data_IF_666918897410
#
_entry.id   IF_666918897410
#
_cell.length_a   1.000
_cell.length_b   1.000
_cell.length_c   1.000
_cell.angle_alpha   90.00
_cell.angle_beta   90.00
_cell.angle_gamma   90.00
#
_symmetry.space_group_name_H-M   'P 1'
#
loop_
_entity.id
_entity.type
_entity.pdbx_description
1 polymer ?
#
# COMPACT_ATOMS: atom_id res chain seq x y z
N UNK A 1 -14.97 -23.55 -16.09
CA UNK A 1 -14.79 -22.52 -14.98
C UNK A 1 -13.54 -22.98 -13.94
N UNK A 2 -12.68 -22.73 -13.50
CA UNK A 2 -11.23 -22.99 -12.80
C UNK A 2 -12.05 -23.54 -11.60
N UNK A 3 -13.02 -23.36 -11.23
CA UNK A 3 -13.50 -23.35 -9.55
C UNK A 3 -14.82 -23.87 -9.29
N UNK A 4 -14.78 -24.75 -8.18
CA UNK A 4 -15.94 -25.69 -7.25
C UNK A 4 -17.01 -24.91 -7.54
N UNK A 5 -16.72 -23.87 -7.33
CA UNK A 5 -17.93 -22.63 -6.41
C UNK A 5 -17.68 -21.56 -7.13
N UNK A 6 -19.43 -20.61 -7.10
CA UNK A 6 -19.57 -19.27 -7.05
C UNK A 6 -20.02 -18.59 -6.00
N UNK A 7 -19.13 -17.46 -5.50
CA UNK A 7 -19.88 -17.31 -3.85
C UNK A 7 -20.33 -15.70 -4.18
N UNK A 8 -21.35 -15.31 -4.15
CA UNK A 8 -21.75 -13.78 -4.71
C UNK A 8 -21.93 -13.39 -2.75
N UNK A 9 -21.32 -12.55 -2.43
CA UNK A 9 -21.78 -11.36 -1.40
C UNK A 9 -22.81 -10.19 -1.63
N UNK A 10 -23.58 -10.20 -1.54
CA UNK A 10 -24.63 -8.93 -1.50
C UNK A 10 -24.97 -8.15 -0.68
N UNK A 11 -25.04 -6.69 -0.61
CA UNK A 11 -25.13 -5.49 -0.05
C UNK A 11 -26.73 -4.81 -0.76
N UNK A 12 -27.70 -4.85 -0.25
CA UNK A 12 -28.75 -4.17 -0.28
C UNK A 12 -28.77 -3.20 0.45
N UNK A 13 -29.36 -1.75 0.15
CA UNK A 13 -29.50 -0.79 1.17
C UNK A 13 -31.34 0.04 0.14
N UNK A 14 -31.26 0.40 1.04
CA UNK A 14 -32.62 1.56 0.92
C UNK A 14 -33.73 0.56 0.78
N UNK A 15 -33.70 -1.10 1.49
CA UNK A 15 -35.11 -1.82 1.60
C UNK A 15 -36.10 -1.30 1.78
N UNK A 16 -37.04 -2.00 1.81
CA UNK A 16 -38.38 -1.51 2.45
C UNK A 16 -38.48 -2.45 4.02
N UNK A 17 -38.44 -1.37 5.14
CA UNK A 17 -38.04 -1.94 6.54
C UNK A 17 -39.64 -3.05 7.14
N UNK A 18 -40.08 -3.10 6.19
CA UNK A 18 -41.59 -3.61 6.90
C UNK A 18 -41.23 -5.34 6.15
N UNK A 19 -40.85 -5.30 4.66
CA UNK A 19 -40.49 -6.44 4.38
C UNK A 19 -39.34 -7.37 4.65
N UNK A 20 -38.65 -6.16 5.20
CA UNK A 20 -36.82 -6.98 6.19
C UNK A 20 -37.33 -7.38 7.71
N UNK A 21 -38.11 -7.08 8.03
CA UNK A 21 -39.00 -7.70 9.74
C UNK A 21 -39.89 -8.71 9.23
N UNK A 22 -40.40 -9.21 8.22
CA UNK A 22 -41.25 -10.18 8.18
C UNK A 22 -40.69 -11.41 7.48
N UNK A 23 -40.69 -12.38 8.54
CA UNK A 23 -39.76 -13.53 8.63
C UNK A 23 -40.84 -14.38 7.30
N UNK A 24 -41.97 -14.56 7.31
CA UNK A 24 -43.00 -15.47 6.19
C UNK A 24 -42.57 -14.47 4.91
N UNK A 25 -42.44 -13.00 4.54
CA UNK A 25 -42.34 -12.91 3.27
C UNK A 25 -40.81 -12.43 3.24
N UNK A 26 -39.93 -12.72 3.70
CA UNK A 26 -38.38 -12.72 3.53
C UNK A 26 -38.30 -14.54 3.09
N UNK A 27 -38.88 -15.29 3.79
CA UNK A 27 -38.48 -17.29 3.38
C UNK A 27 -39.01 -17.08 1.99
N UNK A 28 -40.34 -16.23 1.74
CA UNK A 28 -41.10 -16.78 0.72
C UNK A 28 -40.14 -16.10 -0.62
N UNK A 29 -39.51 -14.83 -0.20
CA UNK A 29 -38.63 -14.55 -1.27
C UNK A 29 -37.52 -15.02 -2.02
N UNK A 30 -36.64 -15.78 -0.44
CA UNK A 30 -35.41 -16.80 -0.06
C UNK A 30 -35.83 -18.30 -1.04
N UNK A 31 -36.59 -18.43 -1.07
CA UNK A 31 -37.31 -19.86 -1.34
C UNK A 31 -37.33 -19.48 -3.27
N UNK A 32 -38.27 -18.27 -3.62
CA UNK A 32 -38.31 -18.15 -4.76
C UNK A 32 -36.95 -17.63 -5.62
N UNK A 33 -36.08 -16.79 -5.10
CA UNK A 33 -35.11 -16.71 -5.61
C UNK A 33 -33.91 -17.62 -5.66
N UNK A 34 -34.05 -18.70 -4.56
CA UNK A 34 -33.61 -20.28 -4.67
C UNK A 34 -33.69 -21.39 -6.16
N UNK A 35 -35.42 -20.94 -6.38
CA UNK A 35 -35.80 -21.90 -6.99
C UNK A 35 -36.34 -20.96 -8.84
N UNK A 36 -35.86 -19.93 -8.72
CA UNK A 36 -36.00 -19.60 -9.74
C UNK A 36 -34.51 -19.37 -10.17
N UNK A 37 -33.78 -19.39 -9.59
CA UNK A 37 -32.08 -19.87 -10.02
C UNK A 37 -31.84 -21.23 -10.52
N UNK A 38 -32.91 -21.82 -10.63
CA UNK A 38 -32.09 -23.44 -10.78
C UNK A 38 -32.13 -24.20 -9.97
N UNK A 39 -31.89 -23.52 -8.55
CA UNK A 39 -31.29 -24.46 -7.69
C UNK A 39 -32.48 -25.62 -6.89
N UNK A 40 -31.60 -26.94 -6.17
CA UNK A 40 -33.42 -27.74 -5.52
C UNK A 40 -32.82 -27.53 -4.15
N UNK A 41 -33.64 -27.29 -3.72
CA UNK A 41 -34.41 -26.56 -2.34
C UNK A 41 -34.51 -28.12 -1.68
N UNK A 42 -33.47 -27.99 -0.60
CA UNK A 42 -33.41 -29.25 0.66
C UNK A 42 -34.38 -29.24 1.83
N UNK A 43 -33.86 -27.22 2.74
CA UNK A 43 -34.51 -27.32 3.56
C UNK A 43 -34.57 -25.39 3.89
N UNK A 44 -35.06 -24.92 4.53
CA UNK A 44 -34.57 -23.51 5.39
C UNK A 44 -35.44 -23.27 6.68
N UNK A 45 -34.52 -22.66 6.94
CA UNK A 45 -34.70 -22.16 8.19
C UNK A 45 -34.22 -20.82 8.46
N UNK A 46 -35.55 -20.13 9.67
CA UNK A 46 -35.76 -18.53 9.45
C UNK A 46 -35.78 -18.39 11.01
N UNK A 47 -35.00 -17.07 11.80
CA UNK A 47 -35.07 -16.33 12.72
C UNK A 47 -35.09 -15.68 12.88
N UNK A 48 -36.43 -14.95 13.87
CA UNK A 48 -36.57 -13.08 13.84
C UNK A 48 -35.60 -12.74 15.31
N UNK A 49 -35.27 -11.80 15.28
CA UNK A 49 -34.75 -11.58 16.52
C UNK A 49 -35.61 -10.28 17.09
N UNK A 50 -35.62 -9.82 18.57
CA UNK A 50 -36.06 -9.24 18.75
C UNK A 50 -35.13 -8.11 19.46
N UNK A 51 -35.42 -6.52 19.45
CA UNK A 51 -36.54 -6.05 18.64
C UNK A 51 -37.26 -6.38 17.24
N UNK A 52 -35.92 -6.47 16.23
CA UNK A 52 -36.14 -6.20 14.65
C UNK A 52 -35.22 -6.97 14.37
N UNK A 53 -35.22 -7.60 13.37
CA UNK A 53 -34.13 -8.50 12.07
C UNK A 53 -34.51 -9.70 11.99
N UNK A 54 -34.27 -10.23 10.89
CA UNK A 54 -34.58 -11.55 10.36
C UNK A 54 -32.82 -12.39 10.20
N UNK A 55 -33.04 -13.40 10.45
CA UNK A 55 -31.45 -13.96 10.00
C UNK A 55 -32.17 -15.96 9.48
N UNK A 56 -31.58 -15.89 7.92
CA UNK A 56 -32.12 -17.19 7.66
C UNK A 56 -31.51 -17.81 6.64
N UNK A 57 -31.54 -18.82 6.52
CA UNK A 57 -30.32 -19.77 5.47
C UNK A 57 -31.81 -20.68 4.87
N UNK A 58 -31.85 -20.91 3.23
CA UNK A 58 -32.02 -22.21 2.25
C UNK A 58 -30.80 -23.20 1.71
N UNK A 59 -31.11 -24.13 2.61
CA UNK A 59 -30.16 -24.97 2.14
C UNK A 59 -30.71 -25.54 0.65
N UNK A 60 -29.68 -25.67 -0.04
CA UNK A 60 -29.84 -26.41 -1.51
C UNK A 60 -29.09 -27.28 -1.87
N UNK A 61 -29.27 -28.28 -3.21
CA UNK A 61 -28.05 -29.01 -3.51
C UNK A 61 -26.92 -28.81 -3.55
N UNK A 62 -26.76 -27.49 -4.31
CA UNK A 62 -25.61 -26.80 -4.55
C UNK A 62 -25.02 -26.13 -3.86
N UNK A 63 -25.54 -25.74 -2.38
CA UNK A 63 -24.65 -25.26 -1.10
C UNK A 63 -25.86 -24.42 -0.25
N UNK A 64 -25.72 -23.30 -0.55
CA UNK A 64 -26.87 -22.12 0.50
C UNK A 64 -26.83 -20.82 -0.06
N UNK A 65 -28.01 -20.22 0.43
CA UNK A 65 -28.37 -19.06 0.21
C UNK A 65 -28.93 -18.69 1.90
N UNK A 66 -28.25 -17.50 2.25
CA UNK A 66 -27.70 -16.84 3.50
C UNK A 66 -28.19 -15.33 3.35
N UNK A 67 -28.96 -15.24 4.51
CA UNK A 67 -29.41 -13.63 4.64
C UNK A 67 -29.32 -12.70 6.23
N UNK A 68 -29.06 -11.85 6.68
CA UNK A 68 -29.21 -10.71 7.52
C UNK A 68 -29.60 -9.76 7.16
N UNK A 69 -31.05 -9.48 8.42
CA UNK A 69 -31.85 -8.42 7.84
C UNK A 69 -31.29 -6.95 9.22
N UNK A 70 -31.15 -5.94 8.66
CA UNK A 70 -31.72 -4.39 9.44
C UNK A 70 -32.50 -3.74 9.16
N UNK A 71 -34.10 -4.08 9.42
CA UNK A 71 -35.09 -3.12 8.91
C UNK A 71 -34.69 -1.55 9.32
N UNK A 72 -33.76 -1.41 10.92
CA UNK A 72 -33.90 0.05 11.31
C UNK A 72 -32.76 0.84 10.31
N UNK A 73 -31.96 -0.10 9.60
CA UNK A 73 -30.97 0.73 8.52
C UNK A 73 -31.16 0.69 7.00
N UNK A 74 -32.52 -0.39 6.78
CA UNK A 74 -32.99 -0.38 5.78
C UNK A 74 -32.27 -1.65 4.75
N UNK A 75 -31.69 -2.27 5.26
CA UNK A 75 -30.49 -2.85 4.91
C UNK A 75 -30.71 -4.50 5.33
N UNK A 76 -29.97 -4.92 4.42
CA UNK A 76 -29.72 -6.72 4.23
C UNK A 76 -28.31 -7.23 3.38
N UNK A 77 -27.97 -8.15 4.15
CA UNK A 77 -26.94 -8.69 3.85
C UNK A 77 -27.12 -10.13 3.12
N UNK A 78 -26.85 -10.49 2.04
CA UNK A 78 -27.42 -12.26 1.44
C UNK A 78 -25.91 -12.55 1.10
N UNK A 79 -25.93 -14.02 1.10
CA UNK A 79 -24.75 -14.70 0.56
C UNK A 79 -25.27 -16.16 -0.19
N UNK A 80 -25.26 -15.69 -1.40
CA UNK A 80 -25.62 -16.73 -2.58
C UNK A 80 -24.31 -17.55 -3.00
N UNK A 81 -23.66 -18.76 -2.52
CA UNK A 81 -23.37 -19.61 -2.60
C UNK A 81 -23.59 -21.06 -3.52
N UNK A 82 -23.03 -21.42 -4.67
CA UNK A 82 -23.13 -22.06 -5.36
C UNK A 82 -22.15 -22.69 -6.04
N UNK A 83 -22.34 -24.41 -6.08
CA UNK A 83 -21.64 -25.45 -6.37
C UNK A 83 -22.17 -25.94 -8.00
N UNK A 84 -20.72 -26.18 -8.87
CA UNK A 84 -21.14 -26.56 -10.38
C UNK A 84 -21.97 -25.20 -11.15
N UNK A 85 -22.85 -25.30 -12.24
CA UNK A 85 -23.30 -25.01 -13.62
C UNK A 85 -24.35 -24.77 -13.13
N UNK A 86 -25.10 -25.94 -12.90
CA UNK A 86 -26.54 -25.61 -12.82
C UNK A 86 -27.63 -24.25 -12.50
N UNK A 87 -26.81 -23.51 -11.36
CA UNK A 87 -27.72 -22.33 -10.58
C UNK A 87 -26.96 -20.73 -11.19
N UNK A 88 -27.86 -20.08 -11.51
CA UNK A 88 -27.26 -19.06 -11.51
C UNK A 88 -27.48 -18.14 -10.49
N UNK A 89 -26.80 -17.76 -9.59
CA UNK A 89 -26.43 -17.23 -7.99
C UNK A 89 -27.01 -15.54 -8.57
N UNK A 90 -26.78 -15.22 -9.80
CA UNK A 90 -27.27 -13.68 -10.16
C UNK A 90 -28.37 -13.55 -10.61
N UNK A 91 -29.30 -14.25 -11.21
CA UNK A 91 -30.76 -14.69 -10.92
C UNK A 91 -31.50 -14.38 -9.79
N UNK A 92 -30.72 -14.49 -8.61
CA UNK A 92 -30.89 -14.95 -6.87
C UNK A 92 -30.81 -13.24 -6.84
N UNK A 93 -29.67 -12.77 -7.16
CA UNK A 93 -29.90 -11.38 -6.79
C UNK A 93 -30.65 -10.68 -7.30
N UNK A 94 -30.93 -10.84 -8.35
CA UNK A 94 -32.05 -9.80 -9.41
C UNK A 94 -33.49 -9.69 -8.49
N UNK A 95 -33.76 -10.98 -8.32
CA UNK A 95 -35.26 -11.41 -7.80
C UNK A 95 -35.06 -10.81 -6.14
N UNK A 96 -33.86 -11.25 -5.62
CA UNK A 96 -34.00 -10.52 -4.30
C UNK A 96 -34.23 -9.33 -4.05
N UNK A 97 -33.01 -8.32 -5.26
CA UNK A 97 -33.39 -6.87 -5.36
C UNK A 97 -35.20 -6.08 -4.95
N UNK A 98 -35.48 -7.03 -6.24
CA UNK A 98 -37.11 -6.56 -6.61
C UNK A 98 -37.41 -6.48 -5.08
N UNK A 99 -38.10 -8.36 -4.43
CA UNK A 99 -38.68 -8.38 -3.25
C UNK A 99 -38.53 -7.85 -2.19
N UNK A 100 -37.47 -7.43 -2.05
CA UNK A 100 -36.74 -6.62 -1.09
C UNK A 100 -37.19 -4.68 -1.28
N UNK A 101 -37.78 -4.46 -2.29
CA UNK A 101 -37.26 -2.98 -3.03
C UNK A 101 -36.39 -2.07 -2.55
N UNK A 102 -35.18 -2.74 -2.56
CA UNK A 102 -33.93 -1.96 -2.58
C UNK A 102 -33.79 -1.53 -4.04
N UNK A 103 -33.25 0.08 -3.18
CA UNK A 103 -32.84 1.41 -4.31
C UNK A 103 -31.33 0.75 -4.86
N UNK A 104 -30.68 0.34 -3.53
CA UNK A 104 -29.17 -0.06 -4.19
C UNK A 104 -29.27 -1.18 -3.63
N UNK A 105 -28.17 -2.05 -4.91
CA UNK A 105 -27.49 -3.38 -4.43
C UNK A 105 -25.82 -3.47 -4.84
N UNK A 106 -25.01 -3.66 -3.70
CA UNK A 106 -23.80 -4.35 -4.59
C UNK A 106 -23.37 -5.66 -4.27
N UNK A 107 -22.55 -5.88 -5.17
CA UNK A 107 -22.19 -7.64 -5.05
C UNK A 107 -20.79 -7.47 -5.76
N UNK A 108 -20.07 -8.63 -5.06
CA UNK A 108 -18.77 -9.45 -5.32
C UNK A 108 -18.99 -10.85 -5.41
N UNK A 109 -18.27 -11.21 -6.49
CA UNK A 109 -18.41 -12.39 -7.14
C UNK A 109 -17.18 -12.76 -6.68
N UNK A 110 -16.89 -14.32 -5.69
CA UNK A 110 -15.40 -14.97 -5.53
C UNK A 110 -15.96 -16.19 -5.84
N UNK A 111 -14.64 -16.95 -6.97
CA UNK A 111 -14.32 -18.49 -7.07
C UNK A 111 -14.37 -18.51 -6.04
N UNK A 112 -14.82 -19.95 -5.60
CA UNK A 112 -14.02 -20.82 -4.63
C UNK A 112 -13.53 -22.49 -5.16
N UNK A 113 -12.43 -22.85 -4.79
CA UNK A 113 -12.32 -24.06 -4.52
C UNK A 113 -11.66 -24.23 -6.18
N UNK A 114 -10.77 -23.28 -6.36
CA UNK A 114 -9.72 -22.67 -7.62
C UNK A 114 -9.55 -24.71 -8.38
N UNK A 115 -9.40 -24.64 -9.37
CA UNK A 115 -9.24 -26.24 -9.60
C UNK A 115 -7.43 -26.13 -9.96
N UNK A 116 -7.04 -25.33 -10.27
CA UNK A 116 -5.80 -25.37 -10.87
C UNK A 116 -4.59 -25.47 -9.66
N UNK A 117 -5.07 -25.10 -8.14
CA UNK A 117 -4.55 -25.16 -6.80
C UNK A 117 -4.61 -26.65 -6.36
N UNK A 118 -5.88 -27.25 -6.95
CA UNK A 118 -6.28 -28.24 -6.16
C UNK A 118 -5.64 -29.66 -6.57
N UNK A 119 -5.26 -29.16 -8.10
CA UNK A 119 -4.56 -30.34 -9.32
C UNK A 119 -3.36 -30.30 -8.62
N UNK A 120 -2.64 -28.93 -8.62
CA UNK A 120 -1.25 -29.38 -8.30
C UNK A 120 -0.88 -29.24 -6.44
N UNK A 121 -1.96 -30.01 -6.18
CA UNK A 121 -1.54 -30.64 -4.50
C UNK A 121 -1.32 -32.03 -4.70
N UNK A 122 -0.17 -32.34 -4.26
CA UNK A 122 -0.02 -33.74 -3.87
C UNK A 122 -0.89 -34.65 -3.27
N UNK A 123 -2.20 -34.18 -2.93
CA UNK A 123 -2.96 -34.33 -1.98
C UNK A 123 -4.03 -35.86 -2.60
N UNK A 124 -3.38 -37.10 -2.02
CA UNK A 124 -3.76 -38.28 -2.33
C UNK A 124 -5.30 -38.27 -1.45
N UNK A 125 -6.38 -38.30 -2.77
CA UNK A 125 -7.67 -38.16 -1.64
C UNK A 125 -8.21 -39.51 -1.37
N UNK A 126 -7.51 -40.48 -1.43
CA UNK A 126 -7.62 -41.85 -0.75
C UNK A 126 -7.31 -41.61 0.70
N UNK A 127 -6.18 -41.48 1.07
CA UNK A 127 -5.83 -40.35 2.58
C UNK A 127 -6.49 -40.39 3.09
N UNK A 128 -7.32 -39.08 2.69
CA UNK A 128 -8.66 -38.27 3.22
C UNK A 128 -9.65 -38.91 3.65
N UNK A 129 -9.93 -40.06 3.26
CA UNK A 129 -11.33 -40.77 3.77
C UNK A 129 -10.98 -41.32 5.14
N UNK A 130 -10.39 -41.66 5.22
CA UNK A 130 -9.55 -42.84 6.42
C UNK A 130 -8.90 -42.40 7.57
N UNK A 131 -8.25 -40.53 7.46
CA UNK A 131 -8.46 -40.12 8.70
C UNK A 131 -9.46 -38.93 9.04
N UNK A 132 -9.90 -39.13 10.03
CA UNK A 132 -10.57 -38.27 10.81
C UNK A 132 -10.21 -37.31 11.61
N UNK A 133 -8.88 -36.98 10.97
CA UNK A 133 -7.81 -36.09 11.83
C UNK A 133 -7.48 -34.87 11.12
N UNK A 134 -8.15 -33.62 12.08
CA UNK A 134 -8.36 -32.05 11.21
C UNK A 134 -6.32 -31.78 11.22
N UNK A 135 -5.72 -32.57 10.73
CA UNK A 135 -4.33 -32.73 9.83
C UNK A 135 -4.43 -32.48 8.49
N UNK A 136 -3.89 -31.19 8.45
CA UNK A 136 -3.22 -30.70 7.06
C UNK A 136 -4.39 -30.40 6.08
N UNK A 137 -4.86 -29.59 5.87
CA UNK A 137 -4.64 -28.63 4.89
C UNK A 137 -3.68 -27.66 5.41
N UNK A 138 -2.32 -27.42 4.62
CA UNK A 138 -1.35 -26.62 4.80
C UNK A 138 -1.59 -25.11 4.68
N UNK A 139 -1.11 -24.44 6.10
CA UNK A 139 -1.95 -23.09 5.70
C UNK A 139 -1.45 -22.19 4.46
N UNK A 140 -0.65 -23.17 3.92
CA UNK A 140 -0.10 -22.41 2.73
C UNK A 140 -0.48 -22.35 1.51
N UNK A 141 -1.48 -23.07 1.33
CA UNK A 141 -2.83 -23.26 0.08
C UNK A 141 -3.92 -22.61 0.29
N UNK A 142 -4.58 -22.19 0.78
CA UNK A 142 -5.48 -22.24 1.37
C UNK A 142 -6.46 -21.10 1.32
N UNK A 143 -5.27 -19.73 1.43
CA UNK A 143 -5.97 -18.94 1.34
C UNK A 143 -4.65 -17.79 -0.10
N UNK A 144 -5.30 -17.31 -1.19
CA UNK A 144 -5.17 -16.03 -2.06
C UNK A 144 -5.85 -14.65 -1.27
N UNK A 145 -4.67 -14.24 -0.77
CA UNK A 145 -5.28 -13.00 0.19
C UNK A 145 -4.54 -11.75 -0.58
N UNK A 146 -5.13 -10.76 -0.37
CA UNK A 146 -5.07 -10.08 -1.59
C UNK A 146 -4.70 -8.65 -0.55
N UNK A 147 -3.52 -7.81 -0.21
CA UNK A 147 -3.39 -6.59 0.29
C UNK A 147 -3.91 -5.25 -0.58
N UNK A 148 -4.60 -4.15 -0.06
CA UNK A 148 -5.22 -3.45 -0.66
C UNK A 148 -4.66 -2.09 -0.15
N UNK A 149 -3.90 -1.24 -0.61
CA UNK A 149 -3.81 -0.24 -0.38
C UNK A 149 -4.25 0.69 -0.78
N UNK A 150 -4.98 1.79 0.01
CA UNK A 150 -6.52 2.70 -1.11
C UNK A 150 -6.69 4.05 -0.11
N UNK A 151 -6.55 4.89 -0.82
CA UNK A 151 -7.67 5.85 -0.14
C UNK A 151 -8.96 6.04 -0.70
N UNK A 152 -9.64 7.54 -0.81
CA UNK A 152 -11.42 6.93 -1.27
C UNK A 152 -11.36 6.90 -2.85
N UNK A 153 -10.94 6.93 -3.22
CA UNK A 153 -11.34 6.79 -4.86
C UNK A 153 -10.11 6.22 -5.53
N UNK A 154 -8.99 5.66 -5.05
CA UNK A 154 -7.90 4.40 -5.81
C UNK A 154 -7.48 3.42 -5.19
N UNK A 155 -7.02 2.66 -5.57
CA UNK A 155 -6.73 1.21 -4.57
C UNK A 155 -6.02 0.72 -5.96
N UNK A 156 -4.30 0.23 -5.11
CA UNK A 156 -3.58 -0.99 -5.42
C UNK A 156 -4.06 -1.98 -4.90
N UNK A 157 -4.03 -3.17 -5.46
CA UNK A 157 -4.27 -4.86 -4.38
C UNK A 157 -2.92 -5.86 -5.03
N UNK A 158 -2.07 -6.18 -3.95
CA UNK A 158 -1.16 -6.93 -4.02
C UNK A 158 -1.30 -8.33 -3.29
N UNK A 159 -1.18 -9.37 -4.30
CA UNK A 159 -1.26 -10.71 -3.86
C UNK A 159 -0.18 -11.48 -2.57
N UNK A 160 -0.42 -11.44 -1.87
CA UNK A 160 0.41 -12.35 -0.25
C UNK A 160 0.28 -13.84 -0.33
N UNK A 161 1.07 -14.23 -0.20
CA UNK A 161 1.01 -15.80 0.32
C UNK A 161 0.25 -16.40 1.20
N UNK A 162 -0.34 -15.39 2.07
CA UNK A 162 -1.36 -15.66 2.79
C UNK A 162 -1.15 -15.12 4.41
N UNK A 163 -0.08 -15.58 5.10
CA UNK A 163 0.39 -14.97 6.64
C UNK A 163 1.18 -13.93 6.52
N UNK A 164 0.88 -13.22 7.15
CA UNK A 164 1.89 -11.99 7.75
C UNK A 164 2.70 -12.15 8.50
N UNK A 165 4.06 -12.20 8.04
CA UNK A 165 5.03 -12.60 8.54
C UNK A 165 6.17 -12.41 9.17
N UNK A 166 5.85 -11.03 9.52
CA UNK A 166 5.26 -10.09 10.95
C UNK A 166 4.30 -8.80 10.98
N UNK A 167 3.88 -8.67 12.40
CA UNK A 167 2.99 -7.37 13.12
C UNK A 167 2.87 -7.47 14.26
N UNK A 168 3.65 -5.76 14.57
CA UNK A 168 3.57 -5.38 15.65
C UNK A 168 2.71 -3.95 15.64
N UNK A 169 1.70 -3.70 16.58
CA UNK A 169 1.26 -2.83 16.84
C UNK A 169 2.75 -1.94 17.45
N UNK A 170 2.85 -0.85 16.97
CA UNK A 170 3.51 0.63 18.23
C UNK A 170 3.08 1.58 18.87
N UNK A 171 3.74 2.30 19.64
CA UNK A 171 3.18 3.71 19.74
C UNK A 171 2.59 4.56 19.00
N UNK A 172 3.54 4.03 17.75
CA UNK A 172 2.99 5.38 16.54
C UNK A 172 2.43 4.83 15.58
N UNK A 173 2.70 3.50 15.24
CA UNK A 173 2.02 2.87 14.05
C UNK A 173 1.48 1.48 13.99
N UNK A 174 0.98 0.78 13.18
CA UNK A 174 1.09 -0.86 13.17
C UNK A 174 1.95 -0.84 11.62
N UNK A 175 3.11 -2.04 12.27
CA UNK A 175 4.16 -2.49 11.05
C UNK A 175 3.96 -3.66 11.32
N UNK A 176 3.54 -4.45 9.37
CA UNK A 176 3.70 -5.40 8.89
C UNK A 176 4.08 -5.98 7.96
N UNK A 177 4.39 -7.43 8.13
CA UNK A 177 5.60 -7.98 6.42
C UNK A 177 5.09 -8.42 6.03
N UNK A 178 4.39 -8.85 4.70
CA UNK A 178 3.54 -9.84 4.10
C UNK A 178 4.53 -9.99 2.85
N UNK A 179 4.65 -11.70 2.87
CA UNK A 179 5.61 -12.74 1.67
C UNK A 179 4.69 -12.27 0.41
N UNK A 180 4.54 -11.73 -0.73
CA UNK A 180 3.91 -11.65 -2.03
C UNK A 180 4.72 -12.66 -2.75
N UNK A 181 3.54 -13.00 -4.02
CA UNK A 181 3.83 -13.58 -5.08
C UNK A 181 4.97 -13.15 -5.95
N UNK A 182 4.82 -11.55 -6.11
CA UNK A 182 5.43 -11.08 -7.53
C UNK A 182 6.56 -10.00 -6.85
N UNK A 183 6.85 -9.53 -5.80
CA UNK A 183 7.15 -8.02 -4.89
C UNK A 183 8.15 -9.05 -3.80
N UNK A 184 8.28 -10.05 -3.59
CA UNK A 184 9.09 -10.28 -2.52
C UNK A 184 8.38 -10.19 -1.01
N UNK A 185 8.94 -9.75 -0.35
CA UNK A 185 8.74 -9.49 1.12
C UNK A 185 8.11 -7.87 0.79
N UNK A 186 7.30 -7.40 1.53
CA UNK A 186 6.85 -6.11 1.72
C UNK A 186 6.45 -5.88 3.00
N UNK A 187 7.04 -4.76 3.28
CA UNK A 187 6.99 -3.46 4.29
C UNK A 187 5.49 -2.82 4.14
N UNK A 188 4.68 -2.68 5.33
CA UNK A 188 3.32 -1.88 5.39
C UNK A 188 3.53 -1.25 6.32
N UNK A 189 3.13 0.10 6.48
CA UNK A 189 2.66 1.04 7.81
C UNK A 189 1.45 1.45 7.86
N UNK A 190 1.11 1.30 8.47
CA UNK A 190 -0.89 1.36 8.74
C UNK A 190 -1.59 1.21 7.83
N UNK A 191 -1.32 0.38 7.17
CA UNK A 191 -2.09 -0.68 5.55
C UNK A 191 -1.23 0.52 4.56
N UNK A 192 -0.36 1.26 4.57
CA UNK A 192 0.00 1.64 3.05
C UNK A 192 1.35 0.70 2.57
N UNK A 193 1.75 0.50 1.54
CA UNK A 193 2.95 0.01 1.05
C UNK A 193 3.70 1.13 1.26
N UNK A 194 5.19 0.77 2.05
CA UNK A 194 6.40 1.07 2.27
C UNK A 194 7.81 0.54 1.38
N UNK A 195 7.75 -0.26 0.87
CA UNK A 195 8.49 -0.65 0.35
C UNK A 195 8.19 -1.87 0.12
N UNK A 196 9.28 -3.04 -0.91
CA UNK A 196 9.29 -4.49 -1.64
C UNK A 196 10.55 -4.61 -1.76
N UNK A 197 10.97 -6.08 -1.50
CA UNK A 197 12.32 -6.40 -2.48
C UNK A 197 12.58 -6.05 -3.72
N UNK A 198 11.51 -6.42 -4.33
CA UNK A 198 11.84 -6.27 -5.81
C UNK A 198 12.04 -5.07 -6.70
N UNK A 199 11.05 -3.88 -5.73
CA UNK A 199 11.13 -2.75 -6.85
C UNK A 199 11.57 -1.28 -5.88
N UNK A 200 11.94 -1.59 -4.60
CA UNK A 200 12.70 -0.39 -3.58
C UNK A 200 13.35 0.00 -4.45
N UNK A 201 14.40 -0.67 -5.52
CA UNK A 201 15.36 0.23 -5.75
C UNK A 201 14.98 1.51 -7.03
N UNK A 202 13.72 1.46 -7.31
CA UNK A 202 13.18 2.67 -7.77
C UNK A 202 12.96 3.66 -7.35
N UNK A 203 12.92 3.65 -6.02
CA UNK A 203 12.55 4.52 -4.55
C UNK A 203 14.05 5.09 -3.73
N UNK A 204 14.61 4.31 -4.09
CA UNK A 204 16.12 4.39 -2.64
C UNK A 204 17.23 5.04 -3.87
N UNK A 205 17.18 4.68 -5.19
CA UNK A 205 18.38 5.26 -5.95
C UNK A 205 18.08 6.45 -6.30
N UNK A 206 16.57 6.90 -6.74
CA UNK A 206 16.24 7.94 -7.04
C UNK A 206 16.20 8.60 -6.13
N UNK A 207 15.63 8.21 -4.74
CA UNK A 207 15.59 9.57 -4.08
C UNK A 207 17.35 10.39 -3.60
N UNK A 208 18.46 9.01 -3.75
CA UNK A 208 19.61 9.05 -3.28
C UNK A 208 20.17 9.73 -4.02
N UNK A 209 20.35 8.88 -5.31
CA UNK A 209 21.73 9.15 -6.70
C UNK A 209 21.04 10.42 -7.00
N UNK A 210 20.57 10.94 -7.30
CA UNK A 210 19.63 12.78 -7.37
C UNK A 210 20.22 13.62 -6.83
N UNK A 211 20.12 13.76 -5.81
CA UNK A 211 20.97 14.76 -5.55
C UNK A 211 22.71 14.32 -5.09
N UNK A 212 23.07 12.99 -5.11
CA UNK A 212 24.53 12.89 -4.70
C UNK A 212 25.23 12.94 -5.82
N UNK A 213 24.57 12.76 -7.17
CA UNK A 213 25.56 12.88 -8.44
C UNK A 213 25.27 14.24 -8.57
N UNK A 214 24.11 15.06 -8.60
CA UNK A 214 24.74 16.38 -8.71
C UNK A 214 25.86 17.62 -7.96
N UNK A 215 25.34 17.02 -6.46
CA UNK A 215 26.50 17.49 -5.45
C UNK A 215 27.47 16.42 -4.98
N UNK A 216 28.39 16.81 -5.70
CA UNK A 216 29.69 15.61 -5.63
C UNK A 216 30.40 15.91 -4.11
N UNK A 217 30.37 17.02 -3.51
CA UNK A 217 30.71 17.44 -2.40
C UNK A 217 30.19 17.33 -0.79
N UNK A 218 29.48 16.26 -1.28
CA UNK A 218 28.46 15.90 -0.10
C UNK A 218 29.20 15.15 1.19
N UNK A 219 29.27 14.99 2.38
CA UNK A 219 29.85 14.38 3.32
C UNK A 219 29.26 13.54 4.34
N UNK A 220 28.33 15.09 4.36
CA UNK A 220 27.49 15.01 5.78
C UNK A 220 25.99 15.13 5.54
N UNK A 221 25.81 13.50 5.99
CA UNK A 221 23.97 13.58 5.68
C UNK A 221 23.26 13.45 6.61
N UNK A 222 22.01 13.66 6.52
CA UNK A 222 20.63 13.23 7.41
C UNK A 222 19.63 12.85 6.52
N UNK A 223 19.21 11.80 7.19
CA UNK A 223 18.19 11.16 6.81
C UNK A 223 16.77 11.32 7.68
N UNK A 224 15.99 11.60 7.36
CA UNK A 224 14.24 11.74 8.51
C UNK A 224 13.37 10.62 7.79
N UNK A 225 13.48 9.53 8.89
CA UNK A 225 12.71 8.43 8.47
C UNK A 225 14.07 7.36 8.11
N UNK A 226 13.18 6.32 6.90
CA UNK A 226 14.19 5.54 6.10
C UNK A 226 14.59 4.28 6.82
N UNK A 227 13.36 4.07 7.93
CA UNK A 227 13.60 2.89 9.24
C UNK A 227 13.83 1.34 8.18
N UNK A 228 13.62 1.23 6.80
CA UNK A 228 14.03 0.12 6.16
C UNK A 228 15.40 -0.30 5.55
N UNK A 229 16.49 1.05 5.94
CA UNK A 229 17.67 1.34 5.83
C UNK A 229 17.84 1.11 4.05
N UNK A 230 16.73 1.17 3.21
CA UNK A 230 17.76 1.51 1.56
C UNK A 230 17.90 2.65 1.08
N UNK A 231 17.30 3.53 1.85
CA UNK A 231 18.14 5.02 1.58
C UNK A 231 19.36 5.26 2.24
N UNK A 232 19.73 4.64 3.70
CA UNK A 232 21.21 4.43 3.85
C UNK A 232 22.08 3.92 2.92
N UNK A 233 21.65 2.84 2.66
CA UNK A 233 22.50 1.68 2.03
C UNK A 233 22.84 2.52 0.73
N UNK A 234 21.98 2.94 -0.14
CA UNK A 234 22.26 4.13 -1.76
C UNK A 234 23.53 5.18 -1.45
N UNK A 235 23.29 5.81 0.25
CA UNK A 235 24.14 7.12 0.55
C UNK A 235 25.72 6.32 0.79
N UNK A 236 25.70 4.98 1.13
CA UNK A 236 26.76 4.54 1.46
C UNK A 236 27.78 4.07 0.25
N UNK A 237 27.34 3.88 -0.83
CA UNK A 237 27.84 3.80 -2.13
C UNK A 237 28.67 5.00 -2.76
N UNK A 238 28.54 6.11 -1.85
CA UNK A 238 29.19 7.20 -2.53
C UNK A 238 30.84 7.37 -0.86
N UNK A 239 31.56 7.09 -2.05
CA UNK A 239 32.99 7.33 -0.84
C UNK A 239 33.45 7.89 -0.26
N UNK A 240 33.09 9.21 -0.90
CA UNK A 240 32.80 10.77 0.02
C UNK A 240 32.50 11.04 0.99
N UNK A 241 31.37 9.80 1.58
CA UNK A 241 30.04 10.33 2.76
C UNK A 241 31.03 9.70 3.78
N UNK A 242 31.42 11.04 4.54
CA UNK A 242 32.18 10.52 6.24
C UNK A 242 31.22 10.20 7.13
N UNK A 243 29.57 10.89 7.29
CA UNK A 243 28.75 10.64 7.78
C UNK A 243 27.68 10.72 7.84
N UNK A 244 26.57 9.40 8.29
CA UNK A 244 24.83 9.54 7.78
C UNK A 244 24.75 9.51 9.78
N UNK A 245 23.54 10.61 9.32
CA UNK A 245 22.75 10.34 10.82
C UNK A 245 21.06 9.98 10.29
N UNK A 246 20.42 8.93 10.64
CA UNK A 246 19.38 8.74 10.09
C UNK A 246 18.26 8.42 11.50
N UNK A 247 17.02 9.25 11.07
CA UNK A 247 16.52 9.45 12.65
C UNK A 247 15.52 8.80 12.50
N UNK A 248 14.88 8.22 12.81
CA UNK A 248 13.55 7.14 12.35
C UNK A 248 12.46 7.05 14.00
N UNK A 249 11.50 7.67 13.65
CA UNK A 249 10.58 7.43 15.40
C UNK A 249 10.16 6.17 15.36
N UNK A 250 10.20 5.39 14.86
CA UNK A 250 9.86 3.55 15.43
C UNK A 250 10.77 2.63 15.49
N UNK A 251 11.33 2.47 16.13
CA UNK A 251 12.28 1.23 16.39
C UNK A 251 11.76 -0.32 15.79
N UNK A 252 10.18 -0.48 15.64
CA UNK A 252 9.52 -1.35 14.88
C UNK A 252 10.13 -1.79 13.78
N UNK A 253 9.75 -0.52 12.62
CA UNK A 253 10.57 -0.55 11.50
C UNK A 253 11.45 -1.13 11.40
N UNK A 254 12.88 -0.40 12.16
CA UNK A 254 14.04 -0.94 12.02
C UNK A 254 14.33 -2.66 12.14
N UNK A 255 14.13 -3.06 13.52
CA UNK A 255 13.87 -4.35 13.88
C UNK A 255 12.89 -5.29 12.61
N UNK A 256 11.87 -4.69 12.19
CA UNK A 256 11.14 -5.41 11.06
C UNK A 256 12.13 -5.63 9.63
N UNK A 257 12.85 -4.64 9.49
CA UNK A 257 13.80 -4.70 7.98
C UNK A 257 14.48 -5.10 8.06
N UNK A 258 15.45 -5.14 9.56
CA UNK A 258 17.24 -6.02 9.97
C UNK A 258 16.44 -7.69 10.16
N UNK A 259 15.27 -8.37 10.29
CA UNK A 259 15.24 -9.64 10.47
C UNK A 259 14.19 -10.08 9.12
N UNK A 260 13.37 -9.39 8.41
CA UNK A 260 12.94 -9.88 7.45
C UNK A 260 13.01 -9.23 5.91
N UNK A 261 13.73 -7.82 5.93
CA UNK A 261 14.34 -7.15 4.64
C UNK A 261 15.84 -7.04 4.53
N UNK A 262 16.52 -8.14 4.64
CA UNK A 262 18.41 -8.03 4.91
C UNK A 262 18.85 -7.51 3.82
N UNK A 263 18.65 -7.28 2.46
CA UNK A 263 19.00 -6.94 1.41
C UNK A 263 18.59 -5.15 1.56
N UNK A 264 17.75 -4.70 2.18
CA UNK A 264 17.84 -2.80 2.44
C UNK A 264 18.22 -2.98 3.59
N UNK A 265 18.31 -3.66 4.55
CA UNK A 265 18.96 -3.11 5.86
C UNK A 265 20.34 -3.52 6.13
N UNK A 266 20.83 -3.85 5.32
CA UNK A 266 22.51 -4.10 5.43
C UNK A 266 23.25 -3.06 5.80
N UNK A 267 23.35 -1.88 5.73
CA UNK A 267 23.98 -0.34 5.66
C UNK A 267 23.29 0.06 7.62
N UNK A 268 22.26 -0.67 7.55
CA UNK A 268 22.06 -0.25 9.23
C UNK A 268 22.98 -0.68 10.71
N UNK A 269 24.20 -1.28 9.98
CA UNK A 269 25.08 -1.59 11.39
C UNK A 269 26.50 -0.82 10.69
N UNK A 270 26.42 0.08 9.97
CA UNK A 270 27.86 0.65 9.07
C UNK A 270 28.12 1.66 9.99
N UNK A 271 29.44 1.75 10.38
CA UNK A 271 30.21 2.39 11.08
C UNK A 271 30.72 3.95 10.99
N UNK A 272 29.36 4.13 9.96
CA UNK A 272 29.36 5.78 9.67
C UNK A 272 28.00 6.26 10.08
N UNK A 273 27.27 4.82 9.78
CA UNK A 273 25.35 5.67 10.36
C UNK A 273 25.53 5.64 11.87
N UNK A 274 25.26 6.64 12.13
CA UNK A 274 24.78 6.97 13.85
C UNK A 274 23.09 6.90 13.61
N UNK A 275 22.32 5.73 13.93
CA UNK A 275 21.14 5.62 14.29
C UNK A 275 20.21 6.57 15.54
N UNK A 276 19.29 6.92 15.39
CA UNK A 276 18.91 7.93 16.27
C UNK A 276 17.21 7.03 16.38
N UNK A 277 16.62 6.22 17.45
CA UNK A 277 15.02 6.36 17.13
C UNK A 277 14.85 7.83 18.27
N UNK A 278 13.79 8.41 17.90
CA UNK A 278 13.03 9.24 17.75
C UNK A 278 12.41 10.20 16.71
N UNK A 279 11.97 11.43 17.43
CA UNK A 279 10.96 12.84 16.52
C UNK A 279 12.51 13.14 15.75
N UNK A 280 12.02 13.21 14.47
CA UNK A 280 12.52 13.65 13.21
C UNK A 280 12.34 15.25 12.75
N UNK A 281 11.32 15.48 13.51
CA UNK A 281 11.20 16.90 13.69
C UNK A 281 11.93 17.62 14.58
N UNK A 282 11.87 17.11 15.77
CA UNK A 282 12.76 17.88 17.10
C UNK A 282 13.99 17.48 16.85
N UNK A 283 14.34 16.83 16.22
CA UNK A 283 15.90 16.31 15.87
C UNK A 283 16.32 17.99 14.86
N UNK A 284 15.48 17.71 13.78
CA UNK A 284 15.74 19.13 12.92
C UNK A 284 15.94 20.34 13.74
N UNK A 285 14.98 20.57 14.28
CA UNK A 285 14.75 21.64 15.33
C UNK A 285 15.64 22.18 16.59
N UNK A 286 16.22 21.20 16.84
CA UNK A 286 17.66 21.34 17.98
C UNK A 286 18.72 21.49 17.06
N UNK A 287 18.69 20.57 15.63
CA UNK A 287 19.98 20.59 15.02
C UNK A 287 20.90 21.78 15.05
N UNK A 288 22.28 22.21 15.17
CA UNK A 288 22.36 23.04 14.72
C UNK A 288 22.75 23.85 13.29
N UNK A 289 23.03 24.95 12.96
CA UNK A 289 22.90 25.72 11.65
C UNK A 289 23.82 25.40 10.71
N UNK A 290 23.52 25.30 9.33
CA UNK A 290 24.97 24.40 8.19
C UNK A 290 25.73 23.56 8.76
N UNK A 291 24.95 22.65 9.51
CA UNK A 291 25.81 20.93 9.68
C UNK A 291 25.89 20.24 8.84
N UNK A 292 24.44 19.68 7.62
CA UNK A 292 24.28 18.58 6.91
C UNK A 292 25.25 19.36 5.04
N UNK A 293 25.41 18.55 4.38
CA UNK A 293 25.37 18.74 2.89
C UNK A 293 24.12 18.21 2.50
N UNK A 294 23.63 17.01 2.81
CA UNK A 294 22.61 16.67 1.86
C UNK A 294 21.37 16.54 3.42
N UNK A 295 20.24 17.01 3.56
CA UNK A 295 18.80 16.19 3.94
C UNK A 295 18.42 15.53 3.18
N UNK A 296 17.83 14.43 3.26
CA UNK A 296 17.18 13.48 3.16
C UNK A 296 15.82 13.20 3.57
N UNK A 297 14.42 13.81 3.35
CA UNK A 297 13.08 13.50 3.94
C UNK A 297 12.26 12.00 3.30
N UNK A 298 13.18 10.77 3.85
CA UNK A 298 12.47 9.71 3.57
C UNK A 298 11.37 9.08 4.77
N UNK A 299 10.15 9.70 4.51
CA UNK A 299 9.22 9.23 4.95
C UNK A 299 7.60 9.05 5.02
N UNK A 300 6.78 8.36 5.32
CA UNK A 300 5.54 7.82 5.15
C UNK A 300 4.42 9.10 5.01
N UNK A 301 3.18 8.42 4.17
CA UNK A 301 2.85 9.96 3.65
C UNK A 301 2.13 10.33 5.13
N UNK A 302 1.47 11.76 4.88
CA UNK A 302 1.35 13.30 6.01
C UNK A 302 -0.23 12.27 6.46
N UNK A 303 0.04 11.21 7.53
CA UNK A 303 -0.88 10.64 7.96
C UNK A 303 -0.45 10.36 9.78
N UNK A 304 -0.73 11.01 11.17
CA UNK A 304 -0.60 10.62 11.86
C UNK A 304 0.97 10.93 12.31
N UNK A 305 1.62 10.45 12.85
CA UNK A 305 3.24 10.87 12.93
C UNK A 305 4.01 11.54 12.30
N UNK A 306 3.33 11.50 10.87
CA UNK A 306 3.93 12.25 9.74
C UNK A 306 3.75 13.21 9.27
N UNK A 307 2.97 13.60 9.61
CA UNK A 307 1.98 14.98 9.32
C UNK A 307 2.68 16.53 9.56
N UNK A 308 3.07 16.23 10.61
CA UNK A 308 4.23 17.38 10.99
C UNK A 308 5.69 17.72 10.08
N UNK A 309 5.64 16.61 9.32
CA UNK A 309 7.10 16.26 8.46
C UNK A 309 6.75 17.18 6.75
N UNK A 310 5.55 17.48 6.86
CA UNK A 310 4.76 18.36 5.64
C UNK A 310 4.78 19.83 6.27
N UNK A 311 5.07 19.94 7.05
CA UNK A 311 4.80 21.42 7.82
C UNK A 311 5.83 22.43 7.34
N UNK A 312 5.59 23.49 6.88
CA UNK A 312 6.20 24.85 6.72
C UNK A 312 7.44 25.20 7.93
N UNK A 313 7.37 25.05 8.94
CA UNK A 313 7.58 24.85 10.21
C UNK A 313 9.28 24.44 9.89
N UNK A 314 8.87 22.68 9.96
CA UNK A 314 9.38 22.03 9.43
C UNK A 314 11.04 22.11 8.41
N UNK A 315 10.48 22.77 7.13
CA UNK A 315 11.50 22.63 5.67
C UNK A 315 12.10 23.91 6.18
N UNK A 316 11.57 25.00 7.01
CA UNK A 316 12.35 25.84 7.22
C UNK A 316 13.63 25.75 8.24
N UNK A 317 13.79 24.94 9.02
CA UNK A 317 14.44 24.42 10.28
C UNK A 317 15.40 23.31 9.41
N UNK A 318 14.92 22.90 8.48
CA UNK A 318 15.75 21.82 7.37
C UNK A 318 16.50 23.05 6.70
N UNK A 319 16.10 23.93 5.77
CA UNK A 319 16.54 24.81 5.11
C UNK A 319 17.95 25.48 6.27
N UNK A 320 17.54 25.88 7.47
CA UNK A 320 18.08 26.21 8.21
C UNK A 320 19.79 25.36 8.93
N UNK A 321 19.55 24.24 8.95
CA UNK A 321 20.70 23.23 9.20
C UNK A 321 21.66 23.07 7.42
N UNK A 322 20.83 22.64 6.95
CA UNK A 322 22.17 22.96 5.49
C UNK A 322 23.05 23.81 5.31
N UNK A 323 23.84 23.69 5.04
CA UNK A 323 25.20 24.59 4.55
C UNK A 323 25.10 25.08 3.71
N UNK A 324 25.96 26.39 3.70
CA UNK A 324 26.03 26.55 2.28
C UNK A 324 26.33 25.70 0.69
N UNK A 325 25.33 25.93 -0.13
CA UNK A 325 25.58 24.93 -1.40
C UNK A 325 25.23 23.56 -1.40
N UNK A 326 24.05 23.12 0.19
CA UNK A 326 23.71 21.88 0.75
C UNK A 326 22.46 21.65 -0.03
N UNK A 327 22.09 20.53 -0.45
CA UNK A 327 20.58 19.69 -0.97
C UNK A 327 20.08 19.17 -0.12
N UNK A 328 18.65 19.26 -0.27
CA UNK A 328 17.50 18.34 0.07
C UNK A 328 16.63 17.80 -0.79
N UNK A 329 16.47 16.21 -0.39
CA UNK A 329 15.41 15.72 -1.30
C UNK A 329 14.54 15.53 -0.25
N UNK A 330 13.50 15.11 -0.71
CA UNK A 330 11.92 14.68 0.20
C UNK A 330 11.13 13.58 -0.75
N UNK A 331 10.72 12.74 -0.60
CA UNK A 331 9.68 12.43 -1.24
C UNK A 331 8.70 12.98 -0.82
N UNK A 332 7.59 13.25 -2.12
CA UNK A 332 6.55 14.50 -2.68
C UNK A 332 5.56 13.67 -2.76
N UNK A 333 4.87 12.90 -2.50
CA UNK A 333 3.36 11.99 -2.63
C UNK A 333 3.34 11.69 -4.10
N UNK A 334 2.37 11.37 -4.61
CA UNK A 334 1.42 10.80 -5.64
C UNK A 334 0.97 12.29 -6.36
N UNK A 335 1.08 12.72 -7.61
CA UNK A 335 0.71 13.81 -7.96
C UNK A 335 -0.79 13.06 -8.32
N UNK A 336 -1.58 11.59 -8.35
CA UNK A 336 -2.62 11.04 -8.89
C UNK A 336 -3.49 10.62 -7.43
N UNK A 337 -2.88 10.30 -6.84
CA UNK A 337 -2.91 9.36 -5.42
C UNK A 337 -3.36 11.01 -3.82
N UNK A 338 -1.83 11.40 -4.07
CA UNK A 338 -2.12 12.12 -3.14
C UNK A 338 -2.01 13.83 -3.41
N UNK A 339 -2.67 14.15 -4.50
CA UNK A 339 -2.36 15.16 -5.22
C UNK A 339 -2.84 16.54 -4.72
N UNK A 340 -3.25 17.03 -3.86
CA UNK A 340 -3.49 18.18 -2.83
C UNK A 340 -1.57 17.85 -1.67
N UNK A 341 -1.56 17.10 -1.37
CA UNK A 341 -0.24 16.74 -0.08
C UNK A 341 1.06 17.23 -1.54
N UNK A 342 1.04 16.45 -2.73
CA UNK A 342 2.11 17.30 -3.59
C UNK A 342 2.16 18.45 -3.67
N UNK A 343 0.94 19.00 -3.84
CA UNK A 343 1.16 20.52 -4.40
C UNK A 343 0.94 21.46 -3.58
N UNK A 344 0.86 21.25 -2.21
CA UNK A 344 1.05 22.07 -0.93
C UNK A 344 2.56 22.23 -0.44
N UNK A 345 3.38 21.08 -0.87
CA UNK A 345 4.44 20.75 -0.62
C UNK A 345 5.27 21.55 -1.54
N UNK A 346 5.29 21.10 -2.68
CA UNK A 346 5.73 22.06 -3.83
C UNK A 346 5.47 23.63 -3.47
N UNK A 347 4.47 23.78 -3.12
CA UNK A 347 4.54 25.57 -2.83
C UNK A 347 4.83 25.80 -2.06
N UNK A 348 5.30 24.78 -0.78
CA UNK A 348 6.13 25.49 0.93
C UNK A 348 7.68 25.67 0.25
N UNK A 349 8.12 24.69 -0.26
CA UNK A 349 9.45 24.24 -0.66
C UNK A 349 9.67 25.47 -1.52
N UNK A 350 8.92 26.07 -2.42
CA UNK A 350 9.03 27.27 -3.59
C UNK A 350 9.17 28.37 -2.56
N UNK A 351 8.42 28.64 -1.62
CA UNK A 351 8.60 29.75 -0.67
C UNK A 351 9.61 29.80 0.42
N UNK A 352 10.33 28.71 0.80
CA UNK A 352 11.41 28.69 1.45
C UNK A 352 12.65 28.06 0.68
N UNK A 353 13.22 27.89 -0.15
CA UNK A 353 14.25 27.69 -1.50
C UNK A 353 14.11 29.01 -2.86
N UNK A 354 12.96 29.54 -2.68
CA UNK A 354 13.00 30.07 -3.96
C UNK A 354 12.67 29.39 -5.17
N UNK A 355 11.33 29.87 -5.87
CA UNK A 355 11.21 28.86 -7.02
C UNK A 355 12.39 28.74 -8.31
N UNK A 356 13.90 28.99 -8.57
CA UNK A 356 14.18 28.24 -9.48
C UNK A 356 14.99 27.49 -8.54
N UNK A 357 15.31 27.40 -7.21
CA UNK A 357 15.72 26.15 -6.53
C UNK A 357 15.24 24.80 -6.60
N UNK A 358 14.04 24.70 -6.59
CA UNK A 358 12.67 23.75 -6.41
C UNK A 358 12.73 23.01 -7.52
N UNK A 359 13.14 21.99 -7.71
CA UNK A 359 12.65 20.84 -9.06
C UNK A 359 11.89 19.36 -8.67
N UNK A 360 10.82 19.45 -8.90
CA UNK A 360 10.62 18.28 -9.25
C UNK A 360 10.90 17.09 -10.06
N UNK A 361 10.80 16.09 -9.86
CA UNK A 361 10.91 14.90 -10.33
C UNK A 361 10.17 13.53 -9.90
N UNK A 362 9.97 12.52 -10.78
CA UNK A 362 9.20 11.75 -10.73
C UNK A 362 9.87 10.16 -11.16
N UNK A 363 9.52 9.35 -10.38
CA UNK A 363 9.61 7.99 -10.76
C UNK A 363 8.44 6.82 -10.87
N UNK A 364 8.72 5.61 -11.35
CA UNK A 364 7.78 4.56 -11.67
C UNK A 364 8.10 4.13 -10.45
N UNK A 365 7.32 3.81 -9.54
CA UNK A 365 7.16 2.43 -8.27
C UNK A 365 6.01 2.02 -8.33
N UNK A 366 5.69 0.46 -9.21
CA UNK A 366 4.98 -0.53 -9.29
C UNK A 366 3.77 -0.19 -8.04
N UNK A 367 4.75 -1.02 -6.81
CA UNK A 367 3.79 -1.25 -5.57
C UNK A 367 3.24 0.10 -5.09
N UNK A 368 3.25 1.41 -5.75
CA UNK A 368 2.82 2.43 -5.13
C UNK A 368 1.24 2.61 -5.81
N UNK A 369 0.33 3.05 -5.25
CA UNK A 369 -1.14 3.06 -5.84
C UNK A 369 -0.80 4.20 -7.00
N UNK A 370 -1.28 3.91 -8.12
CA UNK A 370 -0.98 4.65 -9.38
C UNK A 370 0.52 4.28 -9.91
N UNK A 371 1.35 4.23 -9.31
CA UNK A 371 2.72 3.70 -9.60
C UNK A 371 3.37 5.22 -10.05
N UNK A 372 2.92 6.06 -9.80
CA UNK A 372 3.57 7.54 -10.64
C UNK A 372 3.88 7.99 -8.69
N UNK A 373 5.59 8.46 -8.58
CA UNK A 373 5.64 8.95 -7.21
C UNK A 373 6.19 10.21 -7.39
N UNK A 374 6.32 11.25 -6.59
CA UNK A 374 7.09 12.49 -7.12
C UNK A 374 8.68 12.29 -5.86
N UNK A 375 9.02 13.20 -6.35
CA UNK A 375 10.24 13.84 -5.38
C UNK A 375 10.49 15.44 -5.30
N UNK A 376 11.15 15.77 -4.22
CA UNK A 376 11.79 16.91 -4.80
C UNK A 376 12.79 17.22 -4.71
N UNK A 377 13.63 17.91 -5.35
CA UNK A 377 15.01 18.49 -5.24
C UNK A 377 14.96 19.81 -4.89
N UNK A 378 15.93 20.02 -4.17
CA UNK A 378 15.99 21.76 -3.81
C UNK A 378 17.35 21.90 -3.34
N UNK A 379 17.66 22.88 -3.57
CA UNK A 379 19.39 23.50 -3.74
C UNK A 379 19.56 24.73 -2.85
N UNK A 380 20.21 25.10 -2.07
CA UNK A 380 20.29 26.06 -1.38
C UNK A 380 21.05 27.28 -2.00
N UNK A 381 22.25 26.75 -2.41
CA UNK A 381 22.91 27.61 -3.74
C UNK A 381 22.13 27.93 -5.76
N UNK A 382 20.84 27.60 -5.53
CA UNK A 382 20.36 27.97 -6.87
C UNK A 382 20.96 26.08 -8.08
N UNK A 383 21.34 25.73 -7.44
CA UNK A 383 22.09 23.86 -8.18
C UNK A 383 20.61 24.10 -9.27
N UNK A 384 21.15 23.72 -10.69
CA UNK A 384 20.17 22.38 -11.10
C UNK A 384 20.07 20.96 -11.29
N UNK A 385 19.13 20.24 -11.20
CA UNK A 385 19.88 19.08 -10.93
C UNK A 385 19.78 18.46 -12.95
N UNK A 386 19.27 19.04 -13.44
CA UNK A 386 19.80 18.81 -14.66
C UNK A 386 20.81 19.53 -15.97
N UNK A 387 20.91 20.37 -15.53
CA UNK A 387 22.12 21.65 -16.22
C UNK A 387 23.62 21.18 -15.44
N UNK A 388 23.16 20.72 -13.90
CA UNK A 388 24.37 20.54 -12.91
C UNK A 388 25.19 18.93 -12.67
N UNK A 389 24.56 18.50 -14.18
CA UNK A 389 24.49 16.49 -13.89
C UNK A 389 26.13 16.51 -14.46
N UNK A 390 26.90 15.81 -14.14
CA UNK A 390 28.04 15.19 -14.95
C UNK A 390 27.24 13.55 -15.08
N UNK A 391 26.86 13.65 -16.73
CA UNK A 391 26.02 12.39 -17.30
C UNK A 391 26.72 11.25 -17.62
N UNK A 392 28.09 12.01 -17.88
CA UNK A 392 29.39 10.70 -17.74
C UNK A 392 30.07 9.96 -16.68
N UNK A 393 29.80 10.52 -15.53
CA UNK A 393 30.00 10.42 -14.01
C UNK A 393 28.74 9.53 -13.79
N UNK A 394 27.89 10.04 -13.59
CA UNK A 394 26.13 9.74 -13.38
C UNK A 394 26.51 8.45 -14.57
N UNK A 395 26.57 8.03 -15.28
CA UNK A 395 26.76 6.95 -16.35
C UNK A 395 28.05 5.20 -15.35
N UNK A 396 28.92 5.81 -15.56
CA UNK A 396 30.43 5.80 -14.90
C UNK A 396 29.72 5.14 -13.25
N UNK A 397 29.27 5.86 -12.62
CA UNK A 397 28.71 5.68 -11.05
C UNK A 397 27.73 4.33 -11.36
N UNK A 398 26.11 4.56 -12.40
CA UNK A 398 25.44 3.58 -12.15
C UNK A 398 26.42 2.44 -12.47
N UNK A 399 27.22 2.20 -13.67
CA UNK A 399 27.77 1.05 -14.25
C UNK A 399 28.62 0.03 -12.86
N UNK A 400 29.50 0.83 -12.57
CA UNK A 400 30.57 0.62 -10.97
C UNK A 400 29.63 -0.22 -10.19
N UNK A 401 28.04 0.53 -9.87
CA UNK A 401 27.51 0.00 -8.65
C UNK A 401 26.32 -1.03 -8.80
N UNK A 402 25.97 -1.17 -10.16
CA UNK A 402 25.03 -2.08 -11.02
C UNK A 402 23.99 -1.99 -10.56
N UNK A 403 23.61 -0.21 -10.38
CA UNK A 403 22.21 0.11 -9.71
C UNK A 403 21.48 -0.12 -11.00
N UNK A 404 20.14 -0.60 -10.54
CA UNK A 404 18.68 -1.36 -11.53
C UNK A 404 17.64 -0.39 -11.90
N UNK A 405 17.70 0.61 -11.40
CA UNK A 405 16.92 1.42 -11.91
C UNK A 405 17.38 3.38 -12.45
N UNK A 406 18.23 3.37 -11.83
CA UNK A 406 19.03 5.03 -11.92
C UNK A 406 19.90 4.66 -12.72
N UNK A 407 20.10 5.56 -13.52
CA UNK A 407 21.04 5.95 -15.02
C UNK A 407 20.97 7.16 -15.52
N UNK A 408 21.84 7.68 -16.34
CA UNK A 408 22.09 9.09 -16.78
C UNK A 408 20.88 9.78 -17.38
N UNK A 409 20.28 9.04 -18.15
CA UNK A 409 18.72 8.46 -19.02
C UNK A 409 17.72 9.20 -18.22
N UNK A 410 17.59 7.98 -17.22
CA UNK A 410 16.63 8.27 -16.44
C UNK A 410 16.34 9.41 -15.08
N UNK A 411 17.75 9.55 -15.10
CA UNK A 411 18.15 11.37 -13.99
C UNK A 411 17.29 12.14 -14.69
N UNK A 412 17.79 12.49 -16.37
CA UNK A 412 17.18 13.18 -17.04
C UNK A 412 15.85 13.55 -17.14
N UNK A 413 15.00 12.34 -17.68
CA UNK A 413 13.96 12.09 -17.90
C UNK A 413 13.02 12.66 -16.67
N UNK A 414 13.27 12.03 -15.69
CA UNK A 414 12.65 11.97 -14.48
C UNK A 414 12.54 13.59 -14.23
N UNK A 415 13.12 14.19 -14.54
CA UNK A 415 12.53 16.16 -14.58
C UNK A 415 11.68 15.94 -15.41
N UNK A 416 11.67 15.53 -16.74
CA UNK A 416 10.63 15.97 -18.00
C UNK A 416 9.43 15.70 -17.45
N UNK A 417 8.48 16.75 -16.82
CA UNK A 417 6.97 16.65 -16.29
C UNK A 417 6.09 16.40 -17.35
N UNK A 418 5.04 15.80 -17.27
CA UNK A 418 4.01 15.83 -18.11
C UNK A 418 3.11 16.72 -18.11
N UNK A 419 2.56 17.59 -19.01
CA UNK A 419 1.91 19.04 -19.16
C UNK A 419 1.22 19.35 -17.83
N UNK A 420 0.43 18.23 -17.59
CA UNK A 420 -0.64 18.67 -16.65
C UNK A 420 -0.10 18.64 -15.21
N UNK A 421 0.73 17.93 -15.04
CA UNK A 421 2.08 17.90 -13.27
C UNK A 421 2.27 19.37 -13.29
N UNK A 422 3.38 19.92 -14.52
CA UNK A 422 3.62 20.95 -14.84
C UNK A 422 3.02 22.40 -14.50
N UNK A 423 1.69 21.70 -15.25
CA UNK A 423 0.75 23.20 -14.79
C UNK A 423 -0.05 23.36 -13.87
N UNK A 424 -0.25 21.77 -12.84
CA UNK A 424 -0.42 21.75 -11.46
C UNK A 424 0.48 22.34 -10.52
N UNK A 425 1.75 22.77 -10.79
CA UNK A 425 2.88 23.30 -9.63
C UNK A 425 3.51 24.55 -10.42
N UNK A 426 2.98 24.82 -11.43
CA UNK A 426 3.94 25.99 -12.38
C UNK A 426 2.94 26.77 -12.53
N UNK A 427 1.92 26.73 -12.85
CA UNK A 427 0.69 27.07 -13.55
C UNK A 427 -0.33 28.16 -12.44
#
# INVERSE_FOLDING_TARGET
MNSLGRHILVEFHGCSSEILNDVPRIESSMLKAAKESGATIISSTFHHFSPFGVSGVVVIQESHLAIHTWPEYRYAAVDLFTCGYSVNPWTSYEILKSEFEAHHGSAVEMNRGQLELLEKSDIDLGELRDTATHKLISPRYSRSVWFTDRNENIALSIRHKGDRIFHEKSPYQTVEIFDTFEYGKMLTVDKMVMCSENDEKAYHEMIIHVPMLVQPAIKNVLVIGGGDGGSVREILKHEQVESVTMVEIDEAVVRASREYLPTLSTALDDPKLKLIIGDGIEFVRQSPDETYDLIVVDSSDPVGPSEGLFSQAFYKDVHRCLRPGGVMTAQSESPRFNQRAFVDLNHCLKDIFGRESVHCYLAFIPTYPTGMWGFSFCAKDGRHPVQDLDGDRAAQFAQDHHLQYYNAGIHQAAFCLPTAIDTMLNG
#
